data_IF_434262396202
#
_entry.id   IF_434262396202
#
_cell.length_a   1.000
_cell.length_b   1.000
_cell.length_c   1.000
_cell.angle_alpha   90.00
_cell.angle_beta   90.00
_cell.angle_gamma   90.00
#
_symmetry.space_group_name_H-M   'P 1'
#
loop_
_entity.id
_entity.type
_entity.pdbx_description
1 polymer ?
#
# COMPACT_ATOMS: atom_id res chain seq x y z
N UNK A 1 2.09 -23.37 24.30
CA UNK A 1 0.44 -23.55 24.17
C UNK A 1 0.28 -22.33 24.32
N UNK A 2 -0.60 -21.62 23.38
CA UNK A 2 -0.59 -20.58 23.19
C UNK A 2 -2.41 -20.52 23.85
N UNK A 3 -2.62 -19.37 23.74
CA UNK A 3 -4.27 -18.95 24.56
C UNK A 3 -5.20 -19.29 23.14
N UNK A 4 -5.97 -20.27 23.33
CA UNK A 4 -7.23 -20.47 22.16
C UNK A 4 -8.29 -20.49 23.05
N UNK A 5 -8.92 -20.02 22.32
CA UNK A 5 -11.00 -20.22 22.23
C UNK A 5 -11.40 -21.55 22.54
N UNK A 6 -12.20 -21.71 23.51
CA UNK A 6 -12.65 -23.49 23.30
C UNK A 6 -13.32 -23.33 22.04
N UNK A 7 -13.85 -24.81 21.86
CA UNK A 7 -14.39 -25.13 20.47
C UNK A 7 -15.79 -24.65 20.47
N UNK A 8 -16.33 -24.53 21.22
CA UNK A 8 -17.71 -23.40 21.05
C UNK A 8 -17.81 -22.31 20.54
N UNK A 9 -16.69 -21.93 21.13
CA UNK A 9 -16.66 -20.44 20.88
C UNK A 9 -16.00 -20.02 19.52
N UNK A 10 -14.84 -20.90 19.12
CA UNK A 10 -14.51 -21.19 17.62
C UNK A 10 -15.63 -21.23 16.71
N UNK A 11 -16.44 -22.40 17.09
CA UNK A 11 -17.30 -22.65 15.89
C UNK A 11 -17.90 -21.25 15.86
N UNK A 12 -18.74 -20.64 17.03
CA UNK A 12 -19.87 -19.60 17.09
C UNK A 12 -19.26 -18.61 16.20
N UNK A 13 -17.49 -18.31 16.46
CA UNK A 13 -17.03 -17.54 15.76
C UNK A 13 -16.81 -17.60 14.06
N UNK A 14 -16.49 -18.64 13.93
CA UNK A 14 -16.30 -18.97 12.45
C UNK A 14 -17.85 -18.96 11.65
N UNK A 15 -18.94 -19.23 12.09
CA UNK A 15 -20.61 -18.85 11.85
C UNK A 15 -20.53 -17.71 11.53
N UNK A 16 -20.39 -16.96 12.60
CA UNK A 16 -21.06 -15.57 12.46
C UNK A 16 -19.98 -14.65 11.45
N UNK A 17 -18.61 -15.39 10.79
CA UNK A 17 -17.57 -14.77 9.89
C UNK A 17 -17.98 -15.43 8.61
N UNK A 18 -18.63 -16.76 8.46
CA UNK A 18 -19.25 -16.98 7.52
C UNK A 18 -20.33 -16.00 6.83
N UNK A 19 -20.97 -15.94 8.02
CA UNK A 19 -22.36 -15.26 7.56
C UNK A 19 -22.22 -13.65 7.17
N UNK A 20 -21.56 -13.09 7.71
CA UNK A 20 -21.05 -11.92 7.52
C UNK A 20 -20.01 -11.50 6.16
N UNK A 21 -19.67 -12.71 5.93
CA UNK A 21 -18.48 -12.73 4.26
C UNK A 21 -19.93 -13.21 3.45
N UNK A 22 -20.93 -13.99 3.22
CA UNK A 22 -21.75 -14.25 2.52
C UNK A 22 -23.27 -13.19 2.60
N UNK A 23 -23.26 -13.04 3.74
CA UNK A 23 -24.79 -11.74 3.45
C UNK A 23 -24.38 -10.24 3.74
N UNK A 24 -23.21 -10.15 3.94
CA UNK A 24 -22.66 -9.10 3.55
C UNK A 24 -21.38 -8.64 3.05
N UNK A 25 -20.05 -9.02 2.89
CA UNK A 25 -19.21 -8.69 2.37
C UNK A 25 -19.56 -9.30 0.40
N UNK A 26 -20.17 -10.03 0.36
CA UNK A 26 -20.33 -10.62 -0.94
C UNK A 26 -21.72 -10.25 -1.36
N UNK A 27 -22.55 -9.21 -0.80
CA UNK A 27 -23.81 -9.04 -1.21
C UNK A 27 -23.80 -8.55 -2.51
N UNK A 28 -24.28 -8.36 -3.73
CA UNK A 28 -24.42 -7.88 -4.70
C UNK A 28 -24.48 -5.99 -4.82
N UNK A 29 -25.21 -5.55 -3.79
CA UNK A 29 -25.73 -3.95 -3.10
C UNK A 29 -23.83 -3.39 -2.94
N UNK A 30 -23.13 -4.02 -2.57
CA UNK A 30 -21.93 -3.91 -2.30
C UNK A 30 -20.45 -3.87 -3.67
N UNK A 31 -21.20 -4.27 -5.01
CA UNK A 31 -20.16 -4.61 -5.58
C UNK A 31 -19.77 -3.49 -6.60
N UNK A 32 -20.68 -2.69 -6.75
CA UNK A 32 -20.18 -1.13 -7.17
C UNK A 32 -18.92 -0.40 -6.24
N UNK A 33 -19.62 -0.98 -4.76
CA UNK A 33 -18.32 -0.56 -3.85
C UNK A 33 -17.06 -0.92 -4.30
N UNK A 34 -16.75 -2.42 -4.12
CA UNK A 34 -15.59 -2.84 -4.23
C UNK A 34 -14.91 -2.96 -5.56
N UNK A 35 -15.80 -2.52 -6.56
CA UNK A 35 -15.47 -2.00 -7.94
C UNK A 35 -14.37 -1.15 -7.87
N UNK A 36 -15.35 0.19 -7.43
CA UNK A 36 -14.46 1.08 -6.94
C UNK A 36 -13.27 1.17 -5.83
N UNK A 37 -12.85 1.01 -4.78
CA UNK A 37 -11.97 0.22 -4.27
C UNK A 37 -10.64 -0.20 -4.77
N UNK A 38 -11.20 -0.85 -5.87
CA UNK A 38 -9.93 -1.79 -6.64
C UNK A 38 -9.55 -0.89 -7.93
N UNK A 39 -10.56 -0.06 -8.20
CA UNK A 39 -10.09 0.93 -9.33
C UNK A 39 -9.14 2.01 -8.29
N UNK A 40 -10.02 2.30 -7.30
CA UNK A 40 -8.92 3.74 -6.39
C UNK A 40 -7.56 2.67 -6.10
N UNK A 41 -7.62 1.49 -5.49
CA UNK A 41 -6.19 1.03 -4.80
C UNK A 41 -4.61 1.02 -6.46
N UNK A 42 -5.80 0.41 -7.38
CA UNK A 42 -5.29 0.06 -8.39
C UNK A 42 -4.35 0.90 -9.55
N UNK A 43 -5.45 2.29 -9.39
CA UNK A 43 -4.76 3.75 -10.14
C UNK A 43 -3.18 3.92 -9.43
N UNK A 44 -3.23 4.26 -7.70
CA UNK A 44 -2.40 3.93 -6.94
C UNK A 44 -1.30 3.66 -7.19
N UNK A 45 -1.20 2.17 -7.15
CA UNK A 45 -0.34 1.07 -7.30
C UNK A 45 0.33 1.43 -8.39
N UNK A 46 -0.50 1.70 -10.08
CA UNK A 46 0.00 1.49 -11.11
C UNK A 46 0.79 2.63 -11.54
N UNK A 47 0.28 3.77 -10.85
CA UNK A 47 1.20 5.04 -11.18
C UNK A 47 2.17 5.73 -10.13
N UNK A 48 2.62 4.57 -8.85
CA UNK A 48 3.75 4.34 -8.03
C UNK A 48 4.89 3.46 -8.92
N UNK A 49 4.37 2.06 -9.53
CA UNK A 49 5.28 0.95 -10.21
C UNK A 49 5.77 1.74 -11.29
N UNK A 50 4.89 3.34 -12.11
CA UNK A 50 5.92 3.48 -13.32
C UNK A 50 7.16 4.21 -13.34
N UNK A 51 7.43 4.61 -12.02
CA UNK A 51 8.34 4.87 -10.68
C UNK A 51 9.59 4.08 -10.80
N UNK A 52 9.90 2.91 -11.24
CA UNK A 52 10.62 2.02 -11.04
C UNK A 52 11.92 1.94 -11.57
N UNK A 53 12.81 2.21 -11.89
CA UNK A 53 13.90 2.11 -12.71
C UNK A 53 14.65 0.39 -12.31
N UNK A 54 14.45 -0.55 -13.65
CA UNK A 54 15.26 -1.94 -13.38
C UNK A 54 16.50 -1.96 -13.38
N UNK A 55 17.35 -0.74 -13.76
CA UNK A 55 18.56 -0.97 -14.04
C UNK A 55 19.26 -0.13 -12.32
N UNK A 56 18.98 0.96 -11.98
CA UNK A 56 19.05 1.58 -11.05
C UNK A 56 17.76 1.95 -9.89
N UNK A 57 17.91 1.37 -8.67
CA UNK A 57 17.25 2.03 -7.74
C UNK A 57 17.48 3.80 -7.40
N UNK A 58 18.03 4.15 -7.50
CA UNK A 58 18.40 5.50 -6.73
C UNK A 58 18.10 6.05 -8.21
N UNK A 59 17.94 5.79 -9.53
CA UNK A 59 16.89 6.25 -10.47
C UNK A 59 15.16 6.30 -10.12
N UNK A 60 14.95 5.23 -9.78
CA UNK A 60 13.19 5.20 -8.97
C UNK A 60 13.08 6.02 -8.21
N UNK A 61 14.10 7.08 -7.24
CA UNK A 61 14.06 8.06 -6.28
C UNK A 61 13.97 9.30 -7.53
N UNK A 62 14.70 9.53 -7.87
CA UNK A 62 14.59 10.67 -9.15
C UNK A 62 13.36 10.91 -9.67
N UNK A 63 12.60 9.49 -10.13
CA UNK A 63 11.71 9.38 -10.77
C UNK A 63 10.37 9.95 -9.76
N UNK A 64 10.66 9.42 -8.78
CA UNK A 64 9.43 9.82 -7.81
C UNK A 64 9.12 11.14 -7.47
N UNK A 65 10.37 12.32 -7.44
CA UNK A 65 10.65 13.32 -7.26
C UNK A 65 10.49 13.70 -8.24
N UNK A 66 10.51 13.64 -9.70
CA UNK A 66 9.86 14.06 -10.61
C UNK A 66 8.34 14.30 -10.71
N UNK A 67 7.71 13.11 -10.51
CA UNK A 67 6.36 13.05 -10.20
C UNK A 67 5.53 14.14 -9.01
N UNK A 68 6.27 14.35 -8.67
CA UNK A 68 6.12 15.41 -7.17
C UNK A 68 5.09 16.62 -8.37
N UNK A 69 6.00 17.34 -9.38
CA UNK A 69 5.31 18.18 -9.91
C UNK A 69 3.98 17.88 -10.60
N UNK A 70 3.37 16.39 -10.79
CA UNK A 70 2.29 16.13 -11.06
C UNK A 70 1.35 15.81 -9.81
N UNK A 71 1.69 14.91 -8.68
CA UNK A 71 1.25 14.12 -7.68
C UNK A 71 1.94 15.16 -6.70
N UNK A 72 1.65 15.98 -6.05
CA UNK A 72 2.52 15.98 -4.98
C UNK A 72 2.44 15.22 -3.61
N UNK A 73 1.42 14.97 -3.33
CA UNK A 73 0.66 14.48 -2.02
C UNK A 73 0.78 12.81 -2.22
N UNK A 74 1.01 11.87 -2.96
CA UNK A 74 1.33 10.55 -3.75
C UNK A 74 2.73 10.46 -3.57
N UNK A 75 3.38 11.72 -4.41
CA UNK A 75 5.06 11.60 -4.54
C UNK A 75 5.80 11.73 -3.36
N UNK A 76 5.35 12.69 -2.52
CA UNK A 76 6.06 13.34 -1.81
C UNK A 76 5.63 12.57 -0.35
N UNK A 77 4.81 11.89 -0.14
CA UNK A 77 4.85 10.60 0.78
C UNK A 77 5.54 9.42 0.62
N UNK A 78 4.88 9.18 -0.45
CA UNK A 78 5.23 7.66 -0.86
C UNK A 78 7.30 8.14 -1.05
N UNK A 79 7.77 9.21 -1.59
CA UNK A 79 9.10 9.40 -1.16
C UNK A 79 9.82 9.32 0.06
N UNK A 80 9.14 9.59 1.20
CA UNK A 80 9.23 9.74 2.95
C UNK A 80 9.52 8.16 2.95
N UNK A 81 8.36 7.28 2.50
CA UNK A 81 8.01 5.72 2.89
C UNK A 81 9.64 5.39 2.90
N UNK A 82 9.66 5.32 1.04
CA UNK A 82 10.82 4.28 0.78
C UNK A 82 12.25 5.18 1.42
N UNK A 83 12.16 6.47 1.77
CA UNK A 83 13.65 7.05 2.39
C UNK A 83 13.98 6.46 4.00
N UNK A 84 12.31 5.80 4.94
CA UNK A 84 12.35 5.89 5.82
C UNK A 84 12.90 4.10 6.19
N UNK A 85 12.27 3.59 4.91
CA UNK A 85 12.05 1.71 5.19
C UNK A 85 13.49 1.21 4.33
N UNK A 86 13.76 2.18 3.31
CA UNK A 86 14.90 1.77 2.39
C UNK A 86 16.68 2.23 2.94
N UNK A 87 17.36 1.51 2.09
CA UNK A 87 18.87 1.73 2.45
C UNK A 87 19.42 2.55 0.98
N UNK A 88 18.71 3.59 0.43
CA UNK A 88 18.51 3.61 -0.57
C UNK A 88 19.09 5.07 -0.14
N UNK A 89 19.17 5.58 0.60
CA UNK A 89 19.56 7.10 1.20
C UNK A 89 20.63 7.46 2.34
N UNK A 90 21.53 6.11 2.88
CA UNK A 90 22.44 6.30 3.42
C UNK A 90 21.64 5.94 4.46
N UNK A 91 23.03 5.37 5.42
CA UNK A 91 22.71 4.82 7.09
C UNK A 91 21.94 6.12 8.23
N UNK A 92 21.02 6.66 7.80
CA UNK A 92 20.20 7.28 9.46
C UNK A 92 19.88 6.32 10.78
N UNK A 93 20.99 6.60 11.33
CA UNK A 93 20.75 5.81 12.57
C UNK A 93 19.18 5.64 12.77
N UNK A 94 18.62 6.91 13.28
CA UNK A 94 17.39 7.11 13.70
C UNK A 94 16.13 5.69 13.35
N UNK A 95 16.69 5.39 11.94
CA UNK A 95 15.99 4.70 11.31
C UNK A 95 16.41 2.98 11.11
N UNK A 96 17.48 2.51 11.87
CA UNK A 96 18.20 1.54 11.18
C UNK A 96 17.93 0.53 11.53
N UNK A 97 16.79 0.10 12.34
CA UNK A 97 15.39 -1.23 12.28
C UNK A 97 14.54 -0.98 11.59
N UNK A 98 14.02 0.01 10.40
CA UNK A 98 13.09 0.20 9.74
C UNK A 98 13.73 -0.20 8.69
N UNK A 99 14.51 -0.63 8.53
CA UNK A 99 14.93 -0.79 6.46
C UNK A 99 14.90 -2.35 6.29
N UNK A 100 13.60 -2.21 5.62
CA UNK A 100 12.74 -3.54 5.80
C UNK A 100 13.13 -4.06 4.05
N UNK A 101 13.13 -3.12 3.34
CA UNK A 101 13.34 -2.77 1.96
C UNK A 101 14.97 -3.18 1.36
N UNK A 102 16.29 -3.03 2.39
CA UNK A 102 17.41 -3.23 2.11
C UNK A 102 17.65 -1.84 0.86
N UNK A 103 18.39 -2.43 -0.76
CA UNK A 103 18.39 -1.52 -1.55
C UNK A 103 17.23 -1.38 -2.57
N UNK A 104 16.26 -2.25 -2.64
CA UNK A 104 15.09 -1.94 -3.41
C UNK A 104 15.46 -2.90 -4.81
N UNK A 105 16.48 -4.39 -4.46
CA UNK A 105 16.76 -4.42 -5.59
C UNK A 105 16.31 -5.21 -6.96
N UNK A 106 14.93 -5.47 -6.72
CA UNK A 106 13.93 -5.97 -7.40
C UNK A 106 12.64 -5.42 -7.76
N UNK A 107 12.19 -5.67 -8.54
CA UNK A 107 10.56 -5.07 -8.84
C UNK A 107 9.88 -5.54 -7.73
N UNK A 108 9.91 -7.13 -7.11
CA UNK A 108 8.89 -7.42 -6.21
C UNK A 108 9.42 -6.36 -5.23
N UNK A 109 10.37 -5.85 -4.24
CA UNK A 109 10.86 -5.48 -3.19
C UNK A 109 10.13 -3.97 -3.61
N UNK A 110 10.12 -3.72 -4.66
CA UNK A 110 9.49 -2.40 -5.05
C UNK A 110 7.66 -2.29 -4.80
N UNK A 111 7.38 -3.03 -5.35
CA UNK A 111 6.26 -3.59 -5.14
C UNK A 111 5.61 -3.76 -3.98
N UNK A 112 6.41 -4.82 -3.44
CA UNK A 112 5.77 -4.72 -1.90
C UNK A 112 6.33 -3.47 -0.43
N UNK A 113 6.87 -2.73 -1.56
CA UNK A 113 7.39 -1.19 -0.49
C UNK A 113 6.03 -0.45 -0.65
N UNK A 114 5.19 -0.41 -1.89
CA UNK A 114 3.91 0.59 -2.44
C UNK A 114 3.14 -0.30 -1.76
N UNK A 115 2.91 -1.67 -1.97
CA UNK A 115 1.68 -2.83 -0.95
C UNK A 115 1.52 -2.07 0.33
N UNK A 116 2.96 -1.92 1.21
CA UNK A 116 2.42 -1.46 2.00
C UNK A 116 2.68 -0.10 2.74
N UNK A 117 2.95 1.12 1.92
CA UNK A 117 2.28 2.37 1.74
C UNK A 117 0.70 2.26 1.32
N UNK A 118 0.40 1.84 0.76
CA UNK A 118 -1.40 1.90 0.76
C UNK A 118 -2.04 1.41 1.74
N UNK A 119 -1.28 -0.04 2.39
CA UNK A 119 -1.49 -0.44 3.18
C UNK A 119 -1.78 -0.28 4.76
N UNK A 120 -1.09 1.19 4.71
CA UNK A 120 -1.14 1.71 5.86
C UNK A 120 -1.85 3.03 5.32
N UNK A 121 -2.42 3.53 4.41
CA UNK A 121 -3.48 4.92 4.54
C UNK A 121 -5.08 4.46 4.81
N UNK A 122 -5.48 5.25 5.33
CA UNK A 122 -7.20 5.85 5.61
C UNK A 122 -7.65 5.76 4.47
N UNK A 123 -9.22 5.34 4.22
CA UNK A 123 -9.79 5.03 3.27
C UNK A 123 -10.04 6.63 2.58
N UNK A 124 -10.34 7.33 3.38
CA UNK A 124 -10.35 9.06 3.49
C UNK A 124 -8.75 9.86 2.58
N UNK A 125 -7.46 9.02 3.02
CA UNK A 125 -6.52 9.47 2.60
C UNK A 125 -6.05 9.33 0.75
N UNK A 126 -6.72 7.76 0.94
CA UNK A 126 -6.84 7.03 -0.80
C UNK A 126 -7.31 7.84 -1.42
N UNK A 127 -8.81 7.98 -1.39
CA UNK A 127 -9.77 8.67 -2.03
C UNK A 127 -8.98 10.30 -2.68
N UNK A 128 -8.59 10.37 -1.43
CA UNK A 128 -7.99 12.38 -1.44
C UNK A 128 -6.78 12.26 -2.74
N UNK A 129 -5.89 10.60 -2.41
CA UNK A 129 -4.81 10.56 -3.76
C UNK A 129 -5.47 10.49 -4.53
N UNK A 130 -6.63 9.09 -4.82
CA UNK A 130 -7.22 8.97 -6.10
C UNK A 130 -8.24 10.48 -6.71
N UNK A 131 -8.18 11.06 -6.15
CA UNK A 131 -8.70 12.74 -6.71
C UNK A 131 -7.14 13.87 -7.21
N UNK A 132 -6.09 13.15 -6.32
CA UNK A 132 -5.62 13.81 -7.43
C UNK A 132 -4.58 13.01 -8.45
N UNK A 133 -4.73 12.27 -8.80
CA UNK A 133 -4.81 11.52 -9.74
C UNK A 133 -5.78 11.52 -10.79
N UNK A 134 -6.86 12.60 -11.05
CA UNK A 134 -7.50 12.84 -11.74
C UNK A 134 -7.47 14.19 -12.01
N UNK A 135 -7.07 15.18 -11.76
CA UNK A 135 -6.71 16.68 -11.91
C UNK A 135 -6.18 17.03 -13.07
N UNK A 136 -5.79 15.87 -14.05
CA UNK A 136 -4.83 15.96 -15.25
C UNK A 136 -4.84 15.16 -16.17
#
# INVERSE_FOLDING_TARGET
QGIRLSDKYNKMLKEIKDFNYTAIYNNEKFKVYRDYVALVIRSIFNTLMKTYDVCNPYKSLDNIDCMKEAYPMLAGDFYKHIKVYSNIQGDNEKYKNKKIYGNIETKEIYAQAIIDYISGMTDRYAVEIFNELLKY
#
